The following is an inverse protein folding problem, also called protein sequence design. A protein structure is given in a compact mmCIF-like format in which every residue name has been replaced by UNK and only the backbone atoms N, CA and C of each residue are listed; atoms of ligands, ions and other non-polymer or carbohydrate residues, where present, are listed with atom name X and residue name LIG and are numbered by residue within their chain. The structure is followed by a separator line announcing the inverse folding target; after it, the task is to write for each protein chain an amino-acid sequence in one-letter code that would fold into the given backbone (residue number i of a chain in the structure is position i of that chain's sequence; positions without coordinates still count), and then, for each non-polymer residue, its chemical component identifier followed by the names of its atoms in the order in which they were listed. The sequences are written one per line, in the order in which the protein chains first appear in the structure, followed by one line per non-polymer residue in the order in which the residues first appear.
data_IF_095486638267
#
_entry.id   IF_095486638267
#
_cell.length_a   1.000
_cell.length_b   1.000
_cell.length_c   1.000
_cell.angle_alpha   90.00
_cell.angle_beta   90.00
_cell.angle_gamma   90.00
#
_symmetry.space_group_name_H-M   'P 1'
#
loop_
_entity.id
_entity.type
_entity.pdbx_description
1 polymer ?
#
# COMPACT_ATOMS: atom_id res chain seq x y z
N UNK A 1 12.71 -15.57 -23.69
CA UNK A 1 11.56 -14.37 -23.70
C UNK A 1 10.86 -14.27 -21.79
N UNK A 2 10.88 -13.35 -21.13
CA UNK A 2 10.68 -12.96 -19.79
C UNK A 2 9.10 -13.97 -19.86
N UNK A 3 9.27 -15.05 -19.15
CA UNK A 3 7.79 -15.38 -18.91
C UNK A 3 6.58 -14.22 -18.19
N UNK A 4 5.95 -13.20 -19.00
CA UNK A 4 4.97 -12.93 -18.79
C UNK A 4 3.88 -13.61 -17.62
N UNK A 5 3.84 -13.24 -16.25
CA UNK A 5 3.21 -14.14 -15.55
C UNK A 5 1.83 -13.70 -15.76
N UNK A 6 1.07 -14.70 -16.02
CA UNK A 6 -0.58 -14.36 -16.74
C UNK A 6 -1.27 -14.39 -15.34
N UNK A 7 -2.33 -13.15 -15.07
CA UNK A 7 -3.36 -13.48 -14.26
C UNK A 7 -4.07 -14.66 -14.00
N UNK A 8 -3.58 -15.61 -12.80
CA UNK A 8 -4.25 -16.86 -12.84
C UNK A 8 -5.70 -16.93 -13.38
N UNK A 9 -6.20 -17.92 -14.01
CA UNK A 9 -7.98 -17.79 -14.08
C UNK A 9 -8.77 -17.95 -12.56
N UNK A 10 -8.29 -18.22 -11.41
CA UNK A 10 -8.80 -18.51 -10.36
C UNK A 10 -9.10 -16.95 -9.41
N UNK A 11 -7.84 -16.37 -9.97
CA UNK A 11 -7.30 -15.46 -8.68
C UNK A 11 -8.54 -13.70 -9.99
N UNK A 12 -8.79 -14.33 -11.21
CA UNK A 12 -9.55 -13.45 -11.84
C UNK A 12 -11.13 -13.40 -11.63
N UNK A 13 -11.09 -14.89 -11.15
CA UNK A 13 -12.79 -15.51 -10.81
C UNK A 13 -13.23 -14.76 -9.57
N UNK A 14 -12.22 -15.33 -8.64
CA UNK A 14 -12.26 -14.34 -7.10
C UNK A 14 -12.34 -13.05 -7.41
N UNK A 15 -11.76 -12.48 -8.06
CA UNK A 15 -11.71 -10.91 -8.26
C UNK A 15 -13.01 -10.35 -8.46
N UNK A 16 -13.63 -11.23 -9.56
CA UNK A 16 -15.37 -10.45 -10.19
C UNK A 16 -16.45 -10.89 -9.26
N UNK A 17 -16.45 -12.01 -7.97
CA UNK A 17 -17.16 -12.12 -7.19
C UNK A 17 -16.91 -11.37 -5.75
N UNK A 18 -15.30 -10.75 -5.74
CA UNK A 18 -14.82 -10.19 -4.54
C UNK A 18 -16.00 -9.22 -3.77
N UNK A 19 -17.18 -8.66 -4.44
CA UNK A 19 -17.27 -7.39 -3.97
C UNK A 19 -18.93 -7.87 -4.04
N UNK A 20 -19.37 -9.09 -4.66
CA UNK A 20 -20.89 -9.47 -4.54
C UNK A 20 -21.41 -10.08 -3.23
N UNK A 21 -22.32 -9.63 -2.81
CA UNK A 21 -22.97 -10.51 -1.96
C UNK A 21 -22.21 -9.75 -0.29
N UNK A 22 -21.17 -8.92 -0.49
CA UNK A 22 -20.37 -8.66 0.84
C UNK A 22 -21.65 -7.80 1.55
N UNK A 23 -21.49 -8.56 3.29
CA UNK A 23 -22.30 -8.26 4.37
C UNK A 23 -21.27 -7.04 4.86
N UNK A 24 -22.36 -6.20 4.91
CA UNK A 24 -21.84 -4.37 5.17
C UNK A 24 -20.98 -4.53 6.27
N UNK A 25 -21.72 -5.24 7.49
CA UNK A 25 -21.52 -4.61 8.59
C UNK A 25 -20.05 -5.92 8.80
N UNK A 26 -19.66 -6.45 8.19
CA UNK A 26 -18.69 -7.35 7.82
C UNK A 26 -17.31 -6.06 7.43
N UNK A 27 -17.74 -5.00 6.91
CA UNK A 27 -16.51 -4.43 6.05
C UNK A 27 -15.54 -4.05 6.87
N UNK A 28 -15.64 -3.60 8.01
CA UNK A 28 -14.30 -3.44 8.96
C UNK A 28 -13.54 -4.09 8.70
N UNK A 29 -13.84 -5.79 9.25
CA UNK A 29 -12.93 -7.13 9.57
C UNK A 29 -12.11 -7.32 8.28
N UNK A 30 -13.70 -7.56 7.21
CA UNK A 30 -12.86 -7.59 5.89
C UNK A 30 -11.72 -6.93 5.51
N UNK A 31 -12.17 -5.41 5.55
CA UNK A 31 -10.75 -4.69 5.20
C UNK A 31 -9.55 -4.17 5.66
N UNK A 32 -9.57 -4.95 7.29
CA UNK A 32 -8.47 -5.07 7.89
C UNK A 32 -7.90 -6.15 7.28
N UNK A 33 -8.19 -7.36 6.44
CA UNK A 33 -7.64 -8.34 6.09
C UNK A 33 -7.55 -8.65 4.52
N UNK A 34 -7.83 -7.40 4.06
CA UNK A 34 -7.69 -7.10 2.69
C UNK A 34 -7.49 -5.55 2.07
N UNK A 35 -6.39 -5.41 1.31
CA UNK A 35 -6.59 -3.97 1.07
C UNK A 35 -7.25 -3.64 -0.10
N UNK A 36 -7.79 -4.90 -0.87
CA UNK A 36 -8.54 -4.20 -2.00
C UNK A 36 -10.55 -3.77 -1.80
N UNK A 37 -10.54 -4.69 -0.52
CA UNK A 37 -11.84 -4.18 0.01
C UNK A 37 -11.68 -2.73 1.08
N UNK A 38 -10.44 -2.80 1.67
CA UNK A 38 -10.07 -1.48 2.03
C UNK A 38 -10.17 -0.05 1.37
N UNK A 39 -9.58 -0.64 0.08
CA UNK A 39 -9.23 0.45 -1.10
C UNK A 39 -10.73 0.99 -1.70
N UNK A 40 -11.86 0.15 -1.78
CA UNK A 40 -12.94 0.36 -2.25
C UNK A 40 -13.32 1.08 -1.67
N UNK A 41 -13.67 0.77 -0.20
CA UNK A 41 -14.78 1.64 0.56
C UNK A 41 -14.28 2.23 1.74
N UNK A 42 -12.88 2.35 2.13
CA UNK A 42 -12.18 3.58 2.79
C UNK A 42 -11.55 4.68 2.13
N UNK A 43 -10.86 4.35 0.79
CA UNK A 43 -10.36 5.06 -0.03
C UNK A 43 -10.75 5.77 -1.64
N UNK A 44 -11.97 4.97 -1.06
CA UNK A 44 -12.79 5.90 -2.64
C UNK A 44 -12.44 4.57 -3.89
N UNK A 45 -11.50 3.92 -3.81
CA UNK A 45 -10.66 3.32 -5.03
C UNK A 45 -10.44 2.16 -5.56
N UNK A 46 -11.27 2.20 -6.90
CA UNK A 46 -11.77 0.46 -7.38
C UNK A 46 -10.72 -0.10 -8.04
N UNK A 47 -9.91 -0.94 -7.26
CA UNK A 47 -8.35 -1.43 -8.14
C UNK A 47 -9.08 -2.26 -9.31
N UNK A 48 -8.11 -1.91 -10.36
CA UNK A 48 -8.14 -2.63 -11.43
C UNK A 48 -7.62 -4.31 -11.16
N UNK A 49 -8.02 -5.38 -11.99
CA UNK A 49 -7.09 -6.56 -11.91
C UNK A 49 -6.25 -6.20 -11.63
N UNK A 50 -5.53 -5.96 -12.27
CA UNK A 50 -3.75 -5.95 -12.59
C UNK A 50 -3.43 -5.44 -10.73
N UNK A 51 -3.82 -4.33 -10.51
CA UNK A 51 -2.96 -3.78 -9.41
C UNK A 51 -3.76 -4.79 -8.13
N UNK A 52 -5.37 -5.36 -8.18
CA UNK A 52 -5.31 -6.47 -7.34
C UNK A 52 -4.47 -7.35 -7.16
N UNK A 53 -4.22 -7.73 -8.23
CA UNK A 53 -3.05 -9.27 -8.45
C UNK A 53 -1.70 -8.65 -7.59
N UNK A 54 -1.38 -7.32 -7.82
CA UNK A 54 -0.08 -7.18 -7.51
C UNK A 54 -0.06 -6.75 -5.88
N UNK A 55 -1.27 -6.32 -5.32
CA UNK A 55 -1.32 -6.22 -4.21
C UNK A 55 -1.93 -7.67 -3.26
N UNK A 56 -2.06 -8.34 -4.12
CA UNK A 56 -2.33 -10.05 -3.64
C UNK A 56 -0.93 -10.66 -3.60
N UNK A 57 -0.04 -10.49 -4.39
CA UNK A 57 1.40 -11.03 -4.21
C UNK A 57 1.96 -10.31 -2.99
N UNK A 58 1.49 -9.27 -3.14
CA UNK A 58 2.40 -8.28 -1.71
C UNK A 58 1.97 -9.21 -0.35
N UNK A 59 0.80 -9.18 -0.25
CA UNK A 59 0.38 -10.01 0.66
C UNK A 59 0.91 -11.14 0.88
N UNK A 60 0.86 -12.05 0.04
CA UNK A 60 1.41 -13.61 -0.02
C UNK A 60 2.62 -13.90 -0.09
N UNK A 61 3.54 -12.82 -0.45
CA UNK A 61 4.90 -12.56 -0.14
C UNK A 61 5.48 -13.34 1.06
N UNK A 62 5.76 -14.73 1.57
CA UNK A 62 6.99 -14.70 2.35
C UNK A 62 8.40 -14.37 2.81
N UNK A 63 8.67 -14.22 3.70
CA UNK A 63 10.33 -13.91 3.80
C UNK A 63 11.05 -15.64 3.83
N UNK A 64 11.42 -15.61 2.81
CA UNK A 64 12.54 -17.29 2.46
C UNK A 64 13.42 -17.36 3.70
N UNK A 65 13.69 -16.63 4.33
CA UNK A 65 15.00 -16.59 5.72
C UNK A 65 14.05 -15.53 6.44
N UNK A 66 14.75 -15.31 8.07
CA UNK A 66 14.68 -14.58 9.04
C UNK A 66 15.63 -12.90 8.21
N UNK A 67 16.55 -13.54 7.24
CA UNK A 67 17.36 -12.45 7.02
C UNK A 67 17.25 -11.80 5.76
N UNK A 68 16.33 -12.43 4.39
CA UNK A 68 16.31 -12.61 3.21
C UNK A 68 14.77 -12.40 3.24
N UNK A 69 14.23 -11.44 2.82
CA UNK A 69 13.04 -11.01 2.33
C UNK A 69 12.81 -11.55 1.05
N UNK A 70 11.55 -11.79 0.71
CA UNK A 70 11.02 -12.12 -0.97
C UNK A 70 10.92 -11.25 -1.82
N UNK A 71 11.48 -11.16 -2.77
CA UNK A 71 11.80 -10.05 -3.96
C UNK A 71 10.60 -10.73 -5.11
N UNK A 72 10.16 -9.13 -5.13
CA UNK A 72 9.15 -9.30 -6.29
C UNK A 72 9.25 -8.53 -6.96
N UNK A 73 9.83 -9.12 -7.94
CA UNK A 73 10.20 -8.25 -9.24
C UNK A 73 8.51 -8.28 -10.48
N UNK A 74 8.04 -6.62 -10.54
CA UNK A 74 6.69 -6.85 -11.85
C UNK A 74 7.48 -6.06 -12.77
N UNK A 75 7.28 -6.40 -14.46
CA UNK A 75 7.24 -5.68 -15.20
C UNK A 75 6.15 -5.51 -15.81
N UNK A 76 5.27 -4.17 -15.51
CA UNK A 76 4.37 -3.50 -15.78
C UNK A 76 4.33 -2.67 -16.34
N UNK A 77 3.41 -2.43 -17.44
CA UNK A 77 3.69 -1.47 -18.71
C UNK A 77 3.40 0.29 -18.29
N UNK A 78 4.12 0.92 -18.49
CA UNK A 78 4.16 2.47 -17.68
C UNK A 78 2.24 3.19 -18.52
N UNK A 79 2.12 4.15 -17.23
CA UNK A 79 0.31 4.24 -16.99
C UNK A 79 -0.69 2.94 -16.51
N UNK A 80 -0.59 1.69 -16.23
CA UNK A 80 -1.17 1.00 -15.88
C UNK A 80 -1.32 1.28 -14.41
N UNK A 81 -0.97 2.25 -13.59
CA UNK A 81 -1.33 2.58 -12.01
C UNK A 81 -0.47 1.36 -11.58
N UNK A 82 0.72 0.57 -11.48
CA UNK A 82 1.13 -0.32 -10.69
C UNK A 82 1.65 0.93 -9.21
N UNK A 83 1.78 2.36 -9.39
CA UNK A 83 2.18 2.59 -8.48
C UNK A 83 1.09 3.29 -7.61
N UNK A 84 0.04 3.22 -7.89
CA UNK A 84 -1.47 2.69 -7.22
C UNK A 84 -1.53 1.80 -6.48
N UNK A 85 -1.47 1.14 -6.54
CA UNK A 85 -1.53 -0.26 -5.87
C UNK A 85 -0.75 -0.05 -5.12
N UNK A 86 0.69 -0.06 -5.28
CA UNK A 86 1.76 0.21 -4.31
C UNK A 86 1.12 0.95 -3.03
N UNK A 87 0.96 2.44 -2.82
CA UNK A 87 0.28 3.14 -1.92
C UNK A 87 -1.25 3.10 -1.35
N UNK A 88 -1.99 2.24 -2.06
CA UNK A 88 -2.97 1.55 -1.29
C UNK A 88 -2.57 0.66 -0.16
N UNK A 89 -1.77 -0.31 -0.80
CA UNK A 89 -1.14 -1.59 -0.16
C UNK A 89 -0.53 -0.71 1.24
N UNK A 90 0.64 0.52 0.82
CA UNK A 90 1.42 1.10 1.75
C UNK A 90 0.58 1.37 2.97
N UNK A 91 -0.97 2.56 2.30
CA UNK A 91 -1.53 2.96 3.28
C UNK A 91 -2.08 1.77 4.59
N UNK A 92 -2.65 0.89 4.02
CA UNK A 92 -3.42 -0.11 4.23
C UNK A 92 -2.37 -0.65 5.53
N UNK A 93 -1.51 -1.02 5.10
CA UNK A 93 -0.04 -1.91 5.94
C UNK A 93 0.28 -0.63 7.10
N UNK A 94 0.32 0.46 6.64
CA UNK A 94 0.57 1.81 8.07
C UNK A 94 -0.75 1.47 8.97
N UNK A 95 -1.97 1.51 8.27
CA UNK A 95 -2.94 1.59 9.45
C UNK A 95 -3.15 0.96 9.75
N UNK A 96 -3.21 -0.59 9.63
CA UNK A 96 -3.44 -1.80 10.62
C UNK A 96 -2.32 -2.19 11.12
N UNK A 97 -1.38 -1.45 11.10
CA UNK A 97 0.18 -1.72 11.75
C UNK A 97 0.71 -3.53 11.03
N UNK A 98 0.46 -3.83 10.01
CA UNK A 98 1.06 -5.01 9.05
C UNK A 98 2.10 -5.30 9.75
N UNK A 99 2.95 -6.42 9.97
CA UNK A 99 4.54 -6.73 9.80
C UNK A 99 4.90 -6.05 10.40
N UNK A 100 4.80 -5.38 11.74
CA UNK A 100 5.94 -4.31 12.17
C UNK A 100 7.09 -5.19 12.36
N UNK A 101 8.24 -4.42 12.52
CA UNK A 101 9.19 -4.50 12.48
C UNK A 101 9.77 -4.72 14.25
N UNK A 102 10.58 -5.69 14.40
CA UNK A 102 10.68 -6.20 15.47
C UNK A 102 11.11 -5.21 16.89
N UNK A 103 11.73 -4.26 16.16
CA UNK A 103 12.35 -3.26 16.94
C UNK A 103 11.57 -1.95 17.36
N UNK A 104 10.86 -1.87 16.57
CA UNK A 104 9.51 -0.78 16.75
C UNK A 104 8.68 -1.06 16.93
N UNK A 105 7.92 -2.22 16.78
CA UNK A 105 6.78 -2.64 16.57
C UNK A 105 6.02 -2.12 15.88
N UNK A 106 6.26 -1.32 14.93
CA UNK A 106 5.67 -0.83 13.73
C UNK A 106 5.73 -1.01 12.45
N UNK A 107 4.92 -0.45 11.52
CA UNK A 107 5.01 -0.62 9.94
C UNK A 107 5.87 0.36 9.67
N UNK A 108 6.82 -0.13 8.99
CA UNK A 108 7.77 1.01 8.27
C UNK A 108 7.71 0.34 6.64
N UNK A 109 7.64 1.09 5.88
CA UNK A 109 7.78 1.18 4.63
C UNK A 109 8.62 2.15 4.11
N UNK A 110 9.89 1.88 3.16
CA UNK A 110 10.57 2.33 2.59
C UNK A 110 9.80 2.58 0.95
N UNK A 111 10.16 4.05 0.04
CA UNK A 111 10.41 4.06 -0.67
C UNK A 111 11.45 4.31 -1.87
N UNK A 112 11.52 3.95 -3.01
CA UNK A 112 13.15 4.36 -3.48
C UNK A 112 12.69 4.94 -5.10
N UNK A 113 13.67 5.39 -5.70
CA UNK A 113 12.76 5.76 -6.95
C UNK A 113 14.38 5.58 -7.84
N UNK A 114 14.14 5.98 -9.06
CA UNK A 114 15.79 6.17 -9.60
C UNK A 114 16.57 7.63 -9.85
N UNK A 115 15.43 8.22 -8.83
CA UNK A 115 15.65 10.02 -8.50
C UNK A 115 15.14 10.29 -7.73
N UNK A 116 15.32 11.40 -6.54
CA UNK A 116 14.75 12.22 -5.35
C UNK A 116 13.33 12.38 -5.61
N UNK A 117 13.07 13.56 -6.63
CA UNK A 117 11.65 13.86 -7.17
C UNK A 117 10.88 12.63 -7.31
N UNK A 118 11.43 11.72 -8.20
CA UNK A 118 10.26 10.12 -8.66
C UNK A 118 9.57 9.95 -7.32
N UNK A 119 10.95 9.49 -6.17
CA UNK A 119 10.67 9.29 -4.91
C UNK A 119 9.01 9.82 -3.94
N UNK A 120 9.57 11.42 -3.73
CA UNK A 120 8.74 12.32 -3.35
C UNK A 120 7.50 12.05 -3.98
N UNK A 121 7.13 11.96 -5.61
CA UNK A 121 5.94 11.71 -6.36
C UNK A 121 4.63 10.83 -5.91
N UNK A 122 6.12 9.55 -5.18
CA UNK A 122 5.38 8.37 -4.60
C UNK A 122 4.46 8.68 -3.35
N UNK A 123 5.38 9.24 -2.49
CA UNK A 123 4.40 10.03 -1.18
C UNK A 123 3.53 11.27 -1.22
N UNK A 124 3.13 12.04 -2.41
CA UNK A 124 2.26 13.10 -2.95
C UNK A 124 1.23 12.08 -3.57
N UNK A 125 1.32 10.79 -4.17
CA UNK A 125 -0.01 10.33 -4.39
C UNK A 125 -0.58 9.77 -3.47
N UNK A 126 0.06 8.96 -2.30
CA UNK A 126 -0.06 8.51 -0.85
C UNK A 126 -1.27 9.78 -0.46
N UNK A 127 -0.69 10.80 -0.16
CA UNK A 127 -1.51 11.90 0.61
C UNK A 127 -2.80 12.19 -0.26
N UNK A 128 -2.64 12.29 -1.45
CA UNK A 128 -3.76 12.46 -2.57
C UNK A 128 -4.93 11.46 -2.46
N UNK A 129 -4.39 10.17 -1.90
CA UNK A 129 -5.28 9.16 -1.93
C UNK A 129 -5.48 9.04 -0.46
N UNK A 130 -5.06 9.42 0.56
CA UNK A 130 -5.67 9.52 1.78
C UNK A 130 -6.79 10.73 1.70
N UNK A 131 -6.66 11.99 1.51
CA UNK A 131 -7.66 12.68 0.97
C UNK A 131 -8.64 12.80 0.27
N UNK A 132 -9.01 11.57 -0.55
CA UNK A 132 -9.78 11.21 -1.29
C UNK A 132 -10.54 10.16 -0.30
N UNK A 133 -9.91 9.10 0.30
CA UNK A 133 -10.50 8.44 2.02
C UNK A 133 -11.13 9.27 2.73
N UNK A 134 -10.76 10.69 2.84
CA UNK A 134 -11.09 11.37 3.72
C UNK A 134 -12.69 11.90 3.10
N UNK A 135 -12.97 12.56 1.95
CA UNK A 135 -13.89 12.76 1.27
C UNK A 135 -15.19 11.28 1.77
N UNK A 136 -14.76 10.04 1.09
CA UNK A 136 -15.02 8.92 0.44
C UNK A 136 -15.68 8.61 2.45
N UNK A 137 -15.10 9.24 3.39
CA UNK A 137 -15.65 8.24 4.84
C UNK A 137 -16.51 9.27 5.27
N UNK A 138 -16.22 10.85 4.91
CA UNK A 138 -17.19 11.91 4.42
C UNK A 138 -18.76 11.38 4.65
N UNK A 139 -18.32 11.63 3.25
CA UNK A 139 -19.87 10.93 2.61
C UNK A 139 -20.32 9.46 3.63
N UNK A 140 -19.69 8.42 3.78
CA UNK A 140 -20.43 7.09 4.49
C UNK A 140 -20.52 7.38 6.27
N UNK A 141 -19.72 7.56 6.66
CA UNK A 141 -19.56 7.94 7.99
C UNK A 141 -20.05 9.68 8.81
N UNK A 142 -20.20 10.31 7.96
CA UNK A 142 -19.48 12.19 8.54
C UNK A 142 -18.69 12.23 9.16
N UNK A 143 -17.49 11.07 9.30
CA UNK A 143 -16.36 11.42 9.71
C UNK A 143 -15.70 12.25 8.72
N UNK A 144 -15.12 13.89 9.22
CA UNK A 144 -14.18 14.69 8.05
C UNK A 144 -13.08 14.14 8.72
N UNK A 145 -11.79 14.18 7.65
CA UNK A 145 -10.52 13.95 8.16
C UNK A 145 -10.01 12.73 8.64
N UNK A 146 -10.59 11.95 8.30
CA UNK A 146 -11.23 10.41 8.92
C UNK A 146 -8.97 9.67 9.03
N UNK A 147 -8.73 10.35 7.60
CA UNK A 147 -7.31 9.44 7.33
C UNK A 147 -6.47 10.94 7.59
N UNK A 148 -6.18 11.98 7.20
CA UNK A 148 -5.49 13.39 7.04
C UNK A 148 -5.67 13.37 9.21
N UNK A 149 -6.24 13.51 9.65
CA UNK A 149 -6.36 13.63 10.92
C UNK A 149 -5.54 12.57 11.59
N UNK A 150 -5.56 11.16 11.34
CA UNK A 150 -5.12 10.02 12.30
C UNK A 150 -3.36 10.43 11.40
N UNK A 151 -2.72 11.35 10.87
CA UNK A 151 -1.64 11.94 10.40
C UNK A 151 -0.83 12.61 11.79
N UNK A 152 0.75 12.12 12.52
CA UNK A 152 1.19 12.78 13.32
C UNK A 152 1.86 14.10 12.59
N UNK A 153 1.83 15.17 12.77
CA UNK A 153 2.53 16.75 12.09
C UNK A 153 4.20 16.04 12.93
N UNK A 154 4.98 17.19 12.25
CA UNK A 154 4.88 17.58 10.66
C UNK A 154 5.07 17.17 10.11
N UNK A 155 4.18 16.48 8.74
CA UNK A 155 3.83 15.78 7.51
C UNK A 155 5.18 16.35 6.56
N UNK A 156 6.48 16.06 6.51
CA UNK A 156 7.52 16.74 5.31
C UNK A 156 7.20 15.88 4.14
N UNK A 157 7.76 16.47 3.25
CA UNK A 157 7.51 16.06 1.70
C UNK A 157 7.91 14.65 1.45
N UNK A 158 8.89 14.16 1.98
CA UNK A 158 9.44 12.66 2.37
C UNK A 158 8.98 11.51 3.21
N UNK A 159 8.18 12.19 3.80
CA UNK A 159 7.55 11.32 5.02
C UNK A 159 5.84 11.42 5.01
N UNK A 160 5.45 10.49 5.74
CA UNK A 160 3.94 10.20 6.06
C UNK A 160 3.87 9.48 7.51
N UNK A 161 3.63 10.08 8.65
CA UNK A 161 3.94 9.01 10.14
C UNK A 161 2.52 8.99 10.37
N UNK A 162 1.77 7.89 10.90
CA UNK A 162 0.25 7.64 11.36
C UNK A 162 0.53 7.60 13.15
N UNK A 163 -0.99 7.98 13.28
CA UNK A 163 -0.87 8.27 14.84
C UNK A 163 0.07 6.88 15.74
N UNK A 164 0.07 5.43 15.45
CA UNK A 164 0.01 4.20 15.37
C UNK A 164 1.77 4.34 15.20
N UNK A 165 2.40 5.33 15.23
CA UNK A 165 4.09 5.26 14.88
C UNK A 165 4.28 4.08 13.12
N UNK A 166 3.32 3.88 12.94
CA UNK A 166 3.83 3.24 11.52
C UNK A 166 4.16 4.59 10.47
N UNK A 167 5.03 4.19 9.04
CA UNK A 167 5.47 5.04 8.80
C UNK A 167 5.79 4.79 7.41
N UNK A 168 6.06 5.65 6.54
CA UNK A 168 6.43 5.63 5.03
C UNK A 168 6.95 6.38 4.56
N UNK A 169 7.90 6.57 4.43
CA UNK A 169 9.56 7.19 3.91
C UNK A 169 10.21 7.30 2.34
N UNK A 170 10.02 8.05 1.97
CA UNK A 170 10.84 7.93 0.38
C UNK A 170 12.26 8.56 0.58
N UNK A 171 12.93 8.51 -0.32
CA UNK A 171 14.50 8.66 -0.36
C UNK A 171 15.31 8.71 -1.23
N UNK A 172 16.12 9.05 -1.81
CA UNK A 172 17.09 8.39 -3.47
C UNK A 172 17.96 7.02 -2.91
N UNK A 173 18.22 6.58 -4.00
CA UNK A 173 18.41 5.46 -4.17
C UNK A 173 20.46 5.48 -3.92
N UNK A 174 20.62 5.79 -2.41
CA UNK A 174 21.87 5.88 -2.41
C UNK A 174 22.44 4.59 -0.97
N UNK A 175 23.78 4.48 -0.77
CA UNK A 175 24.46 3.65 -0.11
C UNK A 175 23.53 4.15 1.50
N UNK A 176 23.24 5.00 1.41
CA UNK A 176 22.87 5.33 2.95
C UNK A 176 21.40 4.55 2.97
N UNK A 177 20.64 3.82 2.08
CA UNK A 177 19.60 3.54 2.17
C UNK A 177 19.95 1.99 2.32
N UNK A 178 21.56 1.43 2.41
CA UNK A 178 21.43 0.12 3.00
C UNK A 178 21.63 -0.18 4.64
N UNK A 179 20.77 -0.79 5.14
CA UNK A 179 21.04 -1.27 6.61
C UNK A 179 19.70 -0.63 7.04
N UNK A 180 18.59 0.05 6.56
CA UNK A 180 17.25 0.63 7.01
C UNK A 180 16.26 -0.82 7.03
N UNK A 181 16.56 -0.95 8.70
CA UNK A 181 14.91 -2.27 8.86
C UNK A 181 13.60 -1.59 8.18
N UNK A 182 13.34 -2.46 7.30
CA UNK A 182 11.93 -2.18 6.73
C UNK A 182 10.92 -3.46 6.94
N UNK A 183 9.89 -3.57 7.09
CA UNK A 183 8.27 -4.11 6.92
C UNK A 183 8.28 -4.06 5.48
N UNK A 184 8.43 -3.56 4.30
CA UNK A 184 8.46 -3.59 3.27
C UNK A 184 9.11 -2.51 2.27
N UNK A 185 9.91 -2.79 1.28
CA UNK A 185 10.92 -1.72 0.36
C UNK A 185 10.28 -2.27 -1.02
N UNK A 186 10.02 -0.53 -1.21
CA UNK A 186 9.58 -0.57 -2.75
C UNK A 186 10.31 0.59 -3.50
N UNK A 187 10.44 -0.44 -4.92
CA UNK A 187 11.65 0.04 -5.81
C UNK A 187 10.68 0.53 -6.86
N UNK A 188 10.42 1.90 -7.09
CA UNK A 188 9.48 2.24 -8.79
C UNK A 188 10.51 3.43 -9.44
N UNK A 189 10.59 2.53 -10.57
CA UNK A 189 11.17 2.93 -11.48
C UNK A 189 11.21 4.55 -12.01
#
# INVERSE_FOLDING_TARGET
MPNYTEIPQKFREEYKTKFVNLDLKRIPELAEQDPVIFAYFYLGQKMRLHQAYIIHKLLTAKPKTEKIGERIAMCVSRQLGKSIGFCVFAIWACWYNKRPVTMFKTTTIYVTSRDDPAAEDVVKKIRKILQIGDLQMEKFSGTKDFFTGSLKEPNNRHEITFLNDSYIASFPPTLTSLGKSASWFFVDE
#
